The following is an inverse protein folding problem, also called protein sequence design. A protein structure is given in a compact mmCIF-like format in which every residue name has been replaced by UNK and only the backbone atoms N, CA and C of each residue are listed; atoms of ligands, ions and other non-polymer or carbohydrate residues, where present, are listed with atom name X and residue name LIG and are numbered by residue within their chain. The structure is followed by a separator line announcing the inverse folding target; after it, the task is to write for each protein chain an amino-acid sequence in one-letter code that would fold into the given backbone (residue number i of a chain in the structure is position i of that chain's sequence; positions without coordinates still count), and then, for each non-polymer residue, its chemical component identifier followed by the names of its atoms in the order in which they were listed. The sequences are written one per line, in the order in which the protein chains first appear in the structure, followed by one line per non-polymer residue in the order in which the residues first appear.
data_IF_016845894582
#
_entry.id   IF_016845894582
#
_cell.length_a   1.000
_cell.length_b   1.000
_cell.length_c   1.000
_cell.angle_alpha   90.00
_cell.angle_beta   90.00
_cell.angle_gamma   90.00
#
_symmetry.space_group_name_H-M   'P 1'
#
loop_
_entity.id
_entity.type
_entity.pdbx_description
1 polymer ?
#
# COMPACT_ATOMS: atom_id res chain seq x y z
N UNK A 1 -10.97 9.82 8.45
CA UNK A 1 -10.04 10.88 7.42
C UNK A 1 -11.11 10.50 6.06
N UNK A 2 -11.00 10.44 5.29
CA UNK A 2 -11.60 9.99 4.00
C UNK A 2 -12.88 10.65 3.72
N UNK A 3 -13.72 10.06 5.10
CA UNK A 3 -14.98 10.60 4.80
C UNK A 3 -15.48 12.11 5.03
N UNK A 4 -14.61 12.71 6.33
CA UNK A 4 -14.08 13.80 6.15
C UNK A 4 -13.98 15.24 5.35
N UNK A 5 -12.95 14.88 4.36
CA UNK A 5 -12.42 15.17 2.69
C UNK A 5 -13.46 15.13 1.91
N UNK A 6 -14.07 14.25 1.98
CA UNK A 6 -15.27 14.06 0.91
C UNK A 6 -16.31 14.97 1.10
N UNK A 7 -16.51 14.88 2.00
CA UNK A 7 -17.87 16.15 2.64
C UNK A 7 -17.14 17.67 2.17
N UNK A 8 -16.12 17.90 2.43
CA UNK A 8 -15.30 19.04 2.17
C UNK A 8 -14.79 19.58 0.71
N UNK A 9 -14.68 18.46 0.05
CA UNK A 9 -14.99 18.79 -1.24
C UNK A 9 -15.92 18.50 -2.30
N UNK A 10 -17.16 18.22 -1.46
CA UNK A 10 -18.58 18.11 -2.40
C UNK A 10 -18.58 16.85 -2.60
N UNK A 11 -17.67 15.60 -2.36
CA UNK A 11 -17.93 14.28 -3.14
C UNK A 11 -18.72 13.44 -2.31
N UNK A 12 -19.60 12.52 -2.55
CA UNK A 12 -20.63 11.93 -1.96
C UNK A 12 -19.81 10.56 -0.59
N UNK A 13 -19.89 10.59 0.54
CA UNK A 13 -19.25 9.91 1.18
C UNK A 13 -20.24 8.19 0.91
N UNK A 14 -21.13 8.13 0.53
CA UNK A 14 -22.07 6.76 0.11
C UNK A 14 -20.84 6.08 -0.67
N UNK A 15 -20.47 6.97 -1.87
CA UNK A 15 -19.55 5.86 -2.87
C UNK A 15 -18.07 5.52 -2.22
N UNK A 16 -17.77 6.21 -1.51
CA UNK A 16 -16.84 5.69 -0.46
C UNK A 16 -17.00 4.79 0.29
N UNK A 17 -17.59 4.84 0.92
CA UNK A 17 -18.64 3.48 1.96
C UNK A 17 -18.91 2.12 1.39
N UNK A 18 -19.79 2.53 0.07
CA UNK A 18 -20.02 1.46 -0.94
C UNK A 18 -18.60 1.00 -1.34
N UNK A 19 -17.70 1.63 -1.79
CA UNK A 19 -16.16 1.01 -2.84
C UNK A 19 -15.42 0.07 -1.80
N UNK A 20 -15.43 0.55 -0.54
CA UNK A 20 -14.65 -0.04 0.83
C UNK A 20 -15.84 -1.42 0.98
N UNK A 21 -16.81 -1.50 1.34
CA UNK A 21 -17.91 -2.38 1.13
C UNK A 21 -17.34 -3.87 0.11
N UNK A 22 -17.50 -3.00 -0.94
CA UNK A 22 -17.23 -4.13 -2.18
C UNK A 22 -15.40 -4.74 -2.02
N UNK A 23 -14.86 -3.37 -1.83
CA UNK A 23 -13.07 -3.15 -2.02
C UNK A 23 -12.79 -4.62 -0.81
N UNK A 24 -13.13 -4.86 0.42
CA UNK A 24 -12.69 -5.41 1.47
C UNK A 24 -13.06 -6.98 1.14
N UNK A 25 -14.10 -7.60 0.45
CA UNK A 25 -14.79 -8.84 0.50
C UNK A 25 -13.59 -9.34 -0.80
N UNK A 26 -14.01 -8.39 -1.98
CA UNK A 26 -12.93 -8.55 -3.33
C UNK A 26 -11.75 -9.08 -3.15
N UNK A 27 -10.86 -7.86 -2.41
CA UNK A 27 -9.33 -8.12 -1.79
C UNK A 27 -9.12 -9.06 -1.18
N UNK A 28 -9.88 -9.97 -0.24
CA UNK A 28 -9.64 -11.05 0.52
C UNK A 28 -10.09 -12.44 -0.23
N UNK A 29 -10.87 -12.39 -1.20
CA UNK A 29 -11.02 -13.27 -2.22
C UNK A 29 -9.66 -13.17 -3.46
N UNK A 30 -9.64 -12.10 -3.77
CA UNK A 30 -8.11 -11.88 -4.66
C UNK A 30 -7.24 -12.58 -4.20
N UNK A 31 -6.92 -11.82 -2.95
CA UNK A 31 -5.54 -12.61 -2.17
C UNK A 31 -5.59 -14.12 -1.98
N UNK A 32 -6.32 -14.72 -1.60
CA UNK A 32 -6.95 -16.05 -1.45
C UNK A 32 -6.60 -16.87 -2.77
N UNK A 33 -7.54 -16.50 -3.89
CA UNK A 33 -7.32 -17.12 -5.59
C UNK A 33 -6.07 -17.03 -5.84
N UNK A 34 -4.80 -15.58 -5.60
CA UNK A 34 -4.07 -15.74 -6.08
C UNK A 34 -3.35 -17.03 -5.50
N UNK A 35 -3.63 -16.91 -3.43
CA UNK A 35 -2.47 -17.35 -2.96
C UNK A 35 -2.76 -19.36 -3.30
N UNK A 36 -3.68 -19.40 -3.68
CA UNK A 36 -4.32 -21.09 -4.17
C UNK A 36 -3.63 -20.79 -5.60
N UNK A 37 -3.60 -20.44 -6.72
CA UNK A 37 -2.97 -20.52 -8.09
C UNK A 37 -1.85 -21.05 -7.91
N UNK A 38 -0.78 -20.16 -6.57
CA UNK A 38 0.48 -20.36 -6.78
C UNK A 38 1.11 -21.79 -6.41
N UNK A 39 -0.24 -22.33 -5.43
CA UNK A 39 0.40 -23.99 -4.65
C UNK A 39 -0.57 -24.42 -5.20
N UNK A 40 -1.63 -24.55 -6.71
CA UNK A 40 -2.00 -25.73 -7.46
C UNK A 40 -2.04 -26.99 -6.26
N UNK A 41 -0.70 -27.93 -6.54
CA UNK A 41 -0.31 -29.18 -5.79
C UNK A 41 -0.89 -29.60 -4.87
N UNK A 42 -0.86 -28.40 -3.95
CA UNK A 42 -1.40 -28.91 -2.63
C UNK A 42 -2.92 -28.62 -2.74
N UNK A 43 -3.67 -28.11 -3.26
CA UNK A 43 -5.22 -27.77 -3.55
C UNK A 43 -5.65 -28.56 -4.39
N UNK A 44 -4.91 -28.79 -5.28
CA UNK A 44 -5.67 -29.58 -6.31
C UNK A 44 -6.23 -31.31 -5.48
N UNK A 45 -4.68 -31.68 -4.29
CA UNK A 45 -5.40 -32.81 -3.14
C UNK A 45 -6.64 -32.26 -2.09
N UNK A 46 -6.46 -30.92 -2.05
CA UNK A 46 -7.26 -30.40 -0.91
C UNK A 46 -8.00 -29.23 -1.19
N UNK A 47 -9.13 -29.89 -1.93
CA UNK A 47 -10.02 -28.48 -2.57
C UNK A 47 -10.90 -28.40 -1.54
N UNK A 48 -11.17 -28.57 -0.21
CA UNK A 48 -11.79 -28.04 0.36
C UNK A 48 -11.19 -27.05 1.50
N UNK A 49 -9.89 -26.87 1.75
CA UNK A 49 -9.12 -26.06 1.87
C UNK A 49 -8.95 -24.42 1.55
N UNK A 50 -9.79 -24.78 0.05
CA UNK A 50 -9.55 -23.17 -0.30
C UNK A 50 -10.16 -21.90 -0.05
N UNK A 51 -11.31 -22.69 0.24
CA UNK A 51 -12.25 -21.61 1.41
C UNK A 51 -11.61 -21.47 2.77
N UNK A 52 -10.78 -22.06 3.32
CA UNK A 52 -9.94 -21.84 4.42
C UNK A 52 -9.36 -20.43 4.89
N UNK A 53 -9.78 -19.81 4.69
CA UNK A 53 -8.95 -18.14 5.20
C UNK A 53 -8.34 -18.71 6.02
N UNK A 54 -9.15 -18.53 7.11
CA UNK A 54 -8.34 -18.72 8.83
C UNK A 54 -7.14 -19.81 8.87
N UNK A 55 -7.10 -20.84 8.32
CA UNK A 55 -5.51 -21.03 7.90
C UNK A 55 -4.37 -20.22 7.58
N UNK A 56 -4.35 -19.23 7.13
CA UNK A 56 -3.47 -18.10 7.07
C UNK A 56 -3.63 -18.73 4.96
N UNK A 57 -2.75 -17.87 4.56
CA UNK A 57 -2.54 -18.46 3.03
C UNK A 57 -3.01 -17.07 2.38
N UNK A 58 -3.08 -15.80 2.83
CA UNK A 58 -3.51 -15.09 1.44
C UNK A 58 -2.31 -14.11 1.18
N UNK A 59 -2.11 -14.22 -0.08
CA UNK A 59 -1.27 -13.05 -0.98
C UNK A 59 -1.72 -11.71 -1.33
N UNK A 60 -0.83 -10.92 -0.48
CA UNK A 60 -1.10 -9.39 -0.74
C UNK A 60 -0.87 -8.90 -2.17
N UNK A 61 -0.20 -9.77 -3.10
CA UNK A 61 -0.30 -9.35 -4.37
C UNK A 61 -2.34 -9.41 -5.37
N UNK A 62 -2.39 -10.76 -4.85
CA UNK A 62 -3.84 -10.74 -5.21
C UNK A 62 -5.03 -9.92 -4.75
N UNK A 63 -5.00 -9.66 -3.35
CA UNK A 63 -5.53 -9.12 -3.16
C UNK A 63 -5.70 -7.30 -3.50
N UNK A 64 -4.28 -6.82 -3.72
CA UNK A 64 -4.58 -5.37 -4.26
C UNK A 64 -4.70 -5.37 -5.70
N UNK A 65 -4.34 -6.13 -6.70
CA UNK A 65 -4.60 -6.56 -7.57
C UNK A 65 -6.45 -6.50 -8.06
N UNK A 66 -7.05 -7.39 -7.21
CA UNK A 66 -8.95 -7.53 -7.29
C UNK A 66 -8.95 -6.25 -6.95
N UNK A 67 -8.73 -5.38 -5.56
CA UNK A 67 -8.92 -4.06 -4.94
C UNK A 67 -9.30 -3.18 -5.90
N UNK A 68 -8.21 -3.24 -6.86
CA UNK A 68 -7.96 -2.07 -7.75
C UNK A 68 -8.86 -2.22 -8.84
N UNK A 69 -8.67 -3.65 -9.39
CA UNK A 69 -10.13 -4.37 -10.54
C UNK A 69 -11.56 -3.36 -10.12
N UNK A 70 -11.47 -4.18 -8.86
CA UNK A 70 -13.07 -3.62 -8.53
C UNK A 70 -13.14 -2.19 -8.10
N UNK A 71 -12.16 -1.60 -7.64
CA UNK A 71 -12.30 -0.33 -7.69
C UNK A 71 -12.53 0.60 -9.13
N UNK A 72 -12.13 0.30 -10.10
CA UNK A 72 -12.10 0.61 -11.49
C UNK A 72 -13.29 0.83 -11.65
N UNK A 73 -13.57 -0.60 -11.62
CA UNK A 73 -15.37 -1.33 -12.14
C UNK A 73 -16.30 -0.61 -11.75
N UNK A 74 -16.52 -0.40 -10.33
CA UNK A 74 -16.93 -0.06 -9.23
C UNK A 74 -17.00 2.29 -10.13
N UNK A 75 -15.86 2.75 -10.36
CA UNK A 75 -15.89 4.14 -10.35
C UNK A 75 -16.26 3.89 -11.77
N UNK A 76 -16.28 2.95 -13.06
CA UNK A 76 -16.88 3.24 -14.51
C UNK A 76 -18.88 2.99 -14.11
N UNK A 77 -19.07 1.90 -13.32
CA UNK A 77 -20.42 1.95 -13.09
C UNK A 77 -20.69 3.14 -12.49
N UNK A 78 -20.83 3.58 -11.33
CA UNK A 78 -20.65 5.07 -10.09
C UNK A 78 -20.52 6.10 -11.12
N UNK A 79 -19.99 6.22 -12.37
CA UNK A 79 -19.44 7.58 -12.93
C UNK A 79 -19.07 8.22 -12.57
N UNK A 80 -18.00 7.88 -11.31
CA UNK A 80 -16.53 8.27 -10.01
C UNK A 80 -15.30 8.54 -11.09
N UNK A 81 -14.85 9.79 -10.85
CA UNK A 81 -13.32 10.40 -11.10
C UNK A 81 -12.43 9.09 -10.14
N UNK A 82 -12.28 8.38 -10.63
CA UNK A 82 -10.99 7.21 -9.83
C UNK A 82 -9.96 7.91 -9.49
N UNK A 83 -9.24 8.92 -9.94
CA UNK A 83 -7.86 10.03 -9.38
C UNK A 83 -8.43 10.71 -8.07
N UNK A 84 -10.19 11.05 -8.13
CA UNK A 84 -10.25 12.09 -6.92
C UNK A 84 -10.46 10.91 -5.57
N UNK A 85 -11.13 9.38 -5.80
CA UNK A 85 -11.31 8.55 -5.10
C UNK A 85 -10.31 8.25 -4.45
N UNK A 86 -9.18 7.79 -5.22
CA UNK A 86 -7.41 7.91 -5.54
C UNK A 86 -7.01 8.97 -4.41
N UNK A 87 -7.11 10.27 -4.46
CA UNK A 87 -6.28 10.94 -3.72
C UNK A 87 -7.32 11.83 -2.45
N UNK A 88 -8.24 10.68 -2.34
CA UNK A 88 -9.03 10.97 -1.00
C UNK A 88 -8.76 10.20 -0.24
N UNK A 89 -8.10 8.95 -0.13
CA UNK A 89 -8.09 7.62 0.41
C UNK A 89 -6.42 7.38 0.39
N UNK A 90 -5.74 8.08 -0.29
CA UNK A 90 -4.25 8.04 -0.60
C UNK A 90 -3.97 8.40 0.66
N UNK A 91 -3.70 9.56 1.40
CA UNK A 91 -3.38 9.58 2.90
C UNK A 91 -4.25 8.57 4.05
N UNK A 92 -5.10 8.04 3.90
CA UNK A 92 -5.56 7.02 4.75
C UNK A 92 -4.76 5.71 4.60
N UNK A 93 -4.37 5.80 3.14
CA UNK A 93 -4.08 4.18 3.16
C UNK A 93 -2.27 4.43 3.49
N UNK A 94 -1.87 5.63 3.57
CA UNK A 94 -0.09 5.46 4.13
C UNK A 94 -0.20 5.68 5.70
N UNK A 95 -1.53 6.06 6.37
CA UNK A 95 -1.35 6.24 7.88
C UNK A 95 -1.47 4.62 8.12
N UNK A 96 -2.63 3.28 7.54
CA UNK A 96 -2.80 2.19 8.14
C UNK A 96 -1.14 2.12 7.35
N UNK A 97 -0.70 2.07 6.99
CA UNK A 97 0.86 1.17 6.83
C UNK A 97 2.08 1.52 8.20
N UNK A 98 1.62 2.90 8.28
CA UNK A 98 2.30 2.97 9.26
C UNK A 98 1.95 2.44 10.55
N UNK A 99 0.82 2.65 10.89
CA UNK A 99 -0.02 1.64 11.90
C UNK A 99 0.53 -0.25 11.81
N UNK A 100 0.58 -0.40 10.75
CA UNK A 100 0.56 -2.03 10.48
C UNK A 100 1.74 -2.66 10.78
N UNK A 101 2.50 -1.39 10.87
CA UNK A 101 4.08 -1.84 10.83
C UNK A 101 4.05 -2.29 12.10
N UNK A 102 3.85 -2.01 13.20
CA UNK A 102 3.89 -2.36 14.53
C UNK A 102 3.37 -3.72 14.97
N UNK A 103 2.72 -4.10 13.74
CA UNK A 103 2.73 -5.97 13.83
C UNK A 103 3.85 -6.64 13.51
N UNK A 104 4.52 -5.87 12.76
CA UNK A 104 6.23 -6.38 12.47
C UNK A 104 6.74 -6.62 13.83
N UNK A 105 7.03 -5.61 14.71
CA UNK A 105 7.30 -5.41 15.79
C UNK A 105 7.22 -6.63 16.87
N UNK A 106 5.44 -6.74 16.97
CA UNK A 106 5.07 -8.09 17.70
C UNK A 106 5.06 -9.23 17.10
N UNK A 107 5.29 -9.39 16.13
CA UNK A 107 5.52 -10.49 15.43
C UNK A 107 7.30 -10.92 15.41
N UNK A 108 7.96 -10.24 15.55
CA UNK A 108 9.44 -10.24 15.77
C UNK A 108 9.63 -10.75 14.02
N UNK A 109 9.39 -10.12 13.19
CA UNK A 109 9.67 -10.55 11.51
C UNK A 109 9.97 -8.76 11.35
N UNK A 110 10.75 -8.81 9.82
CA UNK A 110 10.92 -7.75 9.15
C UNK A 110 11.66 -6.95 9.62
N UNK A 111 13.00 -7.40 10.47
CA UNK A 111 13.78 -6.58 10.90
C UNK A 111 14.91 -6.57 10.03
N UNK A 112 16.06 -5.50 10.20
CA UNK A 112 16.88 -5.58 9.73
C UNK A 112 18.24 -5.72 9.84
N UNK A 113 19.19 -5.61 9.21
CA UNK A 113 20.72 -6.33 9.72
C UNK A 113 21.35 -5.87 11.31
N UNK A 114 22.16 -6.49 11.62
CA UNK A 114 22.56 -6.64 12.84
C UNK A 114 23.28 -5.03 12.68
N UNK A 115 23.30 -3.84 13.95
CA UNK A 115 23.53 -2.51 14.46
C UNK A 115 24.15 -2.39 15.65
N UNK A 116 25.22 -1.44 15.79
CA UNK A 116 25.60 -0.43 17.43
C UNK A 116 24.58 0.85 17.59
N UNK A 117 24.15 0.84 16.71
CA UNK A 117 23.23 2.41 16.71
C UNK A 117 22.35 2.23 18.32
N UNK A 118 22.50 3.41 19.63
CA UNK A 118 21.60 3.30 19.91
C UNK A 118 20.03 3.14 20.65
N UNK A 119 19.68 3.21 19.14
CA UNK A 119 18.31 2.85 19.26
C UNK A 119 17.85 1.10 18.72
N UNK A 120 18.92 0.53 18.33
CA UNK A 120 19.13 -1.10 17.88
C UNK A 120 17.54 -1.99 18.96
N UNK A 121 17.17 -2.78 18.55
CA UNK A 121 16.02 -3.36 19.48
C UNK A 121 16.80 -4.64 18.94
N UNK A 122 16.64 -5.30 20.44
CA UNK A 122 17.34 -6.95 20.27
C UNK A 122 15.79 -8.09 20.21
N UNK A 123 16.19 -8.34 18.94
CA UNK A 123 15.66 -9.91 18.44
C UNK A 123 16.36 -11.07 18.33
N UNK A 124 16.63 -12.37 19.45
CA UNK A 124 17.35 -13.46 18.87
C UNK A 124 18.07 -13.39 19.62
N UNK A 125 18.55 -12.63 20.09
CA UNK A 125 19.90 -12.20 21.04
C UNK A 125 20.88 -10.92 20.04
N UNK A 126 20.29 -10.73 18.82
CA UNK A 126 21.19 -9.98 18.38
C UNK A 126 20.22 -8.34 18.00
N UNK A 127 21.47 -7.49 18.33
CA UNK A 127 21.14 -6.28 18.18
C UNK A 127 20.56 -5.77 16.84
N UNK A 128 19.17 -5.36 15.99
CA UNK A 128 18.76 -5.01 14.96
C UNK A 128 18.31 -3.66 14.90
N UNK A 129 18.72 -3.06 13.64
CA UNK A 129 17.68 -2.30 13.06
C UNK A 129 16.30 -2.34 13.11
N UNK A 130 15.40 -1.59 13.87
CA UNK A 130 13.72 -1.58 13.89
C UNK A 130 13.34 -0.74 12.75
N UNK A 131 13.77 -1.37 11.23
CA UNK A 131 13.13 -1.32 10.05
C UNK A 131 11.46 -1.06 10.20
N UNK A 132 11.00 -1.78 11.35
CA UNK A 132 9.46 -1.40 11.43
C UNK A 132 9.22 -0.11 12.17
N UNK A 133 9.70 0.57 12.69
CA UNK A 133 9.90 1.74 13.61
C UNK A 133 10.26 2.90 12.23
N UNK A 134 10.98 2.70 11.67
CA UNK A 134 11.30 3.60 10.23
C UNK A 134 10.82 3.63 9.19
N UNK A 135 9.87 2.70 8.40
CA UNK A 135 9.43 2.66 7.71
C UNK A 135 7.29 3.37 8.35
N UNK A 136 6.90 3.11 9.62
CA UNK A 136 6.40 3.99 10.50
C UNK A 136 6.78 5.46 10.68
N UNK A 137 7.84 5.65 10.79
CA UNK A 137 7.91 7.38 11.05
C UNK A 137 8.09 8.11 9.67
N UNK A 138 8.43 7.12 8.62
CA UNK A 138 8.78 7.58 7.34
C UNK A 138 7.02 7.64 6.91
N UNK A 139 6.28 7.07 6.98
CA UNK A 139 5.05 6.87 6.86
C UNK A 139 4.18 7.73 7.24
N UNK A 140 4.51 8.31 8.66
CA UNK A 140 3.52 9.07 9.14
C UNK A 140 4.12 10.64 8.72
N UNK A 141 5.73 11.24 8.61
CA UNK A 141 5.73 11.78 7.50
C UNK A 141 5.42 12.64 6.62
N UNK A 142 5.37 11.46 5.39
CA UNK A 142 4.64 11.44 4.19
C UNK A 142 2.89 11.40 4.64
N UNK A 143 2.11 11.16 5.50
CA UNK A 143 1.03 11.46 6.30
C UNK A 143 0.72 12.82 6.37
N UNK A 144 1.33 13.50 6.94
CA UNK A 144 1.38 14.88 7.13
C UNK A 144 1.90 15.48 6.18
N UNK A 145 2.63 15.12 5.54
CA UNK A 145 2.94 15.82 4.09
C UNK A 145 1.91 15.71 3.03
N UNK A 146 1.02 14.58 3.04
CA UNK A 146 -0.01 14.63 1.75
C UNK A 146 -1.39 15.47 2.59
N UNK A 147 -1.27 15.46 3.94
CA UNK A 147 -2.69 15.92 4.21
C UNK A 147 -2.52 18.02 3.89
N UNK A 148 -1.23 17.86 4.47
CA UNK A 148 -0.89 19.25 4.53
C UNK A 148 -0.45 20.01 2.91
N UNK A 149 -0.18 19.10 1.64
CA UNK A 149 0.16 19.47 0.93
C UNK A 149 -1.70 19.92 0.09
N UNK A 150 -2.19 18.38 0.33
CA UNK A 150 -3.44 18.62 0.13
C UNK A 150 -4.72 19.81 -0.02
N UNK A 151 -4.19 20.31 1.15
CA UNK A 151 -5.17 21.15 1.94
C UNK A 151 -4.51 22.79 1.37
N UNK A 152 -3.73 23.14 0.97
CA UNK A 152 -2.66 23.91 0.43
C UNK A 152 -2.40 24.29 -0.75
N UNK A 153 -2.32 23.31 -1.79
CA UNK A 153 -1.72 22.84 -2.93
C UNK A 153 -2.04 22.06 -3.88
N UNK A 154 -3.33 21.32 -3.61
CA UNK A 154 -4.08 20.42 -4.86
C UNK A 154 -4.60 21.27 -6.00
N UNK A 155 -4.17 20.79 -7.09
CA UNK A 155 -4.23 21.54 -8.26
C UNK A 155 -5.13 20.75 -9.17
N UNK A 156 -5.06 19.34 -9.60
CA UNK A 156 -6.12 18.34 -10.05
C UNK A 156 -5.89 16.92 -9.76
N UNK A 157 -6.80 15.93 -10.22
CA UNK A 157 -7.34 14.91 -9.62
C UNK A 157 -5.79 13.78 -10.00
N UNK A 158 -5.30 12.75 -8.82
CA UNK A 158 -4.60 12.19 -9.04
C UNK A 158 -3.01 12.56 -8.59
N UNK A 159 -3.01 13.66 -7.83
CA UNK A 159 -2.06 14.39 -7.64
C UNK A 159 -1.25 13.83 -6.40
N UNK A 160 -2.53 13.91 -5.01
CA UNK A 160 -1.90 13.45 -4.37
C UNK A 160 -1.39 11.61 -3.79
N UNK A 161 -2.55 10.84 -5.08
CA UNK A 161 -2.12 9.65 -4.92
C UNK A 161 -0.82 9.68 -5.31
N UNK A 162 -0.20 10.17 -6.66
CA UNK A 162 1.12 10.37 -7.39
C UNK A 162 1.93 10.90 -6.41
N UNK A 163 1.93 11.71 -5.31
CA UNK A 163 3.05 12.04 -4.18
C UNK A 163 3.06 10.97 -3.24
N UNK A 164 1.95 9.97 -2.94
CA UNK A 164 1.98 8.94 -1.97
C UNK A 164 2.98 7.81 -2.60
N UNK A 165 2.17 7.24 -3.83
CA UNK A 165 3.07 6.32 -4.30
C UNK A 165 4.48 6.84 -4.65
N UNK A 166 4.90 7.55 -5.33
CA UNK A 166 6.57 8.50 -4.78
C UNK A 166 7.04 8.26 -3.85
N UNK A 167 6.63 8.90 -2.50
CA UNK A 167 6.95 9.20 -1.55
C UNK A 167 7.19 7.90 -0.51
N UNK A 168 5.83 7.23 -0.63
CA UNK A 168 6.20 6.05 0.16
C UNK A 168 7.17 5.04 -0.79
N UNK A 169 7.42 4.69 -1.66
CA UNK A 169 8.33 3.86 -3.06
C UNK A 169 10.36 4.06 -2.34
N UNK A 170 10.08 5.94 -2.37
CA UNK A 170 11.51 6.43 -1.97
C UNK A 170 11.87 5.63 -0.72
N UNK A 171 11.14 5.60 0.55
CA UNK A 171 11.16 5.53 1.75
C UNK A 171 11.58 3.72 2.02
N UNK A 172 10.79 3.19 1.00
CA UNK A 172 10.92 1.42 0.93
C UNK A 172 12.54 1.12 0.35
N UNK A 173 12.42 1.80 -0.60
CA UNK A 173 14.17 1.57 -1.26
C UNK A 173 14.81 1.59 -0.26
N UNK A 174 15.29 2.43 0.44
CA UNK A 174 15.99 2.53 1.18
C UNK A 174 15.78 1.55 2.54
N UNK A 175 14.98 1.19 2.95
CA UNK A 175 14.60 0.68 4.01
C UNK A 175 14.73 -0.54 3.77
N UNK A 176 14.50 -1.14 2.62
CA UNK A 176 14.40 -2.51 2.40
C UNK A 176 15.89 -2.95 2.15
N UNK A 177 17.05 -1.82 1.73
CA UNK A 177 18.27 -2.21 1.76
C UNK A 177 18.86 -2.82 3.07
N UNK A 178 18.17 -2.36 4.09
CA UNK A 178 18.11 -2.85 5.23
C UNK A 178 18.22 -3.91 5.64
N UNK A 179 17.25 -4.43 4.76
CA UNK A 179 16.63 -6.11 5.54
C UNK A 179 17.44 -7.02 5.56
N UNK A 180 16.77 -8.21 6.56
CA UNK A 180 17.16 -9.58 6.30
C UNK A 180 16.54 -10.23 5.33
N UNK A 181 15.11 -10.19 5.64
CA UNK A 181 14.37 -11.20 4.94
C UNK A 181 13.71 -10.85 3.12
N UNK A 182 14.53 -10.22 2.60
CA UNK A 182 14.10 -9.49 1.50
C UNK A 182 13.85 -10.48 0.38
N UNK A 183 12.64 -10.41 -0.52
CA UNK A 183 12.98 -11.27 -1.69
C UNK A 183 13.77 -10.26 -2.81
N UNK A 184 14.08 -11.71 -3.55
CA UNK A 184 15.27 -11.95 -4.79
C UNK A 184 14.84 -12.32 -5.93
N UNK A 185 15.26 -11.24 -7.05
CA UNK A 185 15.01 -11.74 -8.43
C UNK A 185 16.11 -11.73 -8.92
N UNK A 186 17.42 -12.59 -9.30
CA UNK A 186 18.74 -12.85 -9.38
C UNK A 186 19.47 -11.88 -8.45
N UNK A 187 20.74 -10.96 -8.68
CA UNK A 187 20.82 -10.37 -7.61
C UNK A 187 20.58 -9.01 -6.73
N UNK A 188 19.02 -8.67 -7.09
CA UNK A 188 18.00 -7.64 -7.28
C UNK A 188 17.13 -7.46 -6.40
N UNK A 189 16.65 -6.80 -5.07
CA UNK A 189 15.69 -6.89 -4.42
C UNK A 189 14.49 -6.34 -4.85
N UNK A 190 13.49 -7.15 -5.01
CA UNK A 190 12.16 -7.18 -5.50
C UNK A 190 11.74 -5.67 -5.01
N UNK A 191 11.78 -5.64 -4.08
CA UNK A 191 11.05 -4.17 -3.09
C UNK A 191 11.86 -3.18 -3.79
N UNK A 192 13.28 -3.25 -3.96
CA UNK A 192 13.89 -2.42 -4.93
C UNK A 192 13.01 -1.75 -5.97
N UNK A 193 13.22 -2.59 -6.83
CA UNK A 193 12.68 -2.68 -8.59
C UNK A 193 11.17 -1.80 -8.65
N UNK A 194 10.75 -2.25 -7.61
CA UNK A 194 9.04 -2.17 -7.65
C UNK A 194 9.08 -0.83 -7.13
N UNK A 195 10.18 -0.73 -6.28
CA UNK A 195 10.08 0.91 -5.87
C UNK A 195 10.63 2.33 -7.23
N UNK A 196 11.47 1.47 -7.50
CA UNK A 196 11.85 2.47 -8.71
C UNK A 196 11.37 2.57 -9.70
N UNK A 197 10.31 1.21 -10.22
CA UNK A 197 8.98 1.42 -11.24
C UNK A 197 8.09 2.71 -10.52
N UNK A 198 7.19 2.47 -9.21
CA UNK A 198 6.44 3.20 -8.74
C UNK A 198 6.61 4.67 -8.59
N UNK A 199 8.01 5.09 -8.58
CA UNK A 199 8.67 6.75 -8.36
C UNK A 199 8.21 6.88 -9.91
N UNK A 200 8.84 6.42 -10.94
CA UNK A 200 9.14 6.72 -12.44
C UNK A 200 7.39 7.09 -12.96
N UNK A 201 6.71 5.58 -12.79
CA UNK A 201 5.30 5.97 -13.12
C UNK A 201 4.45 7.03 -11.90
N UNK A 202 4.66 7.29 -10.79
CA UNK A 202 4.36 8.76 -10.62
C UNK A 202 4.77 9.74 -11.08
N UNK A 203 6.09 10.00 -11.32
CA UNK A 203 6.41 11.04 -11.85
C UNK A 203 5.75 11.41 -13.32
N UNK A 204 5.50 10.31 -14.27
CA UNK A 204 4.55 10.44 -15.40
C UNK A 204 3.49 10.65 -14.79
N UNK A 205 2.52 10.14 -14.13
CA UNK A 205 1.03 10.61 -13.38
C UNK A 205 0.95 11.87 -13.27
N UNK A 206 1.94 12.55 -12.52
CA UNK A 206 2.27 14.19 -12.35
C UNK A 206 2.02 14.68 -13.24
N UNK A 207 2.85 14.43 -14.80
CA UNK A 207 2.91 15.05 -15.74
C UNK A 207 1.65 14.83 -16.76
N UNK A 208 1.38 13.91 -16.73
CA UNK A 208 0.34 13.17 -17.48
C UNK A 208 -1.20 13.85 -17.20
N UNK A 209 -1.53 13.82 -15.58
CA UNK A 209 -2.75 13.91 -15.08
C UNK A 209 -2.84 15.68 -15.30
N UNK A 210 -1.70 16.47 -14.80
CA UNK A 210 -1.69 17.82 -15.08
C UNK A 210 -2.50 18.36 -16.25
N UNK A 211 -1.91 17.74 -17.23
CA UNK A 211 -2.00 18.37 -18.82
C UNK A 211 -3.45 18.40 -19.15
N UNK A 212 -4.13 16.75 -18.38
CA UNK A 212 -5.20 16.70 -19.24
C UNK A 212 -6.34 18.02 -18.08
N UNK A 213 -6.09 18.55 -17.30
CA UNK A 213 -6.83 19.75 -16.34
C UNK A 213 -6.41 21.46 -17.10
N UNK A 214 -5.85 21.57 -18.47
CA UNK A 214 -5.74 22.77 -18.91
C UNK A 214 -7.05 22.89 -19.87
N UNK A 215 -8.02 21.98 -20.58
CA UNK A 215 -8.85 21.93 -21.44
C UNK A 215 -10.17 22.75 -20.57
#
# INVERSE_FOLDING_TARGET
LALKQARRIGFREEDLIDIIMIGIPVAIIGARLYYVLFNLDYYSNNPGDILNIRGGGLAIHGGIMAAVLAGAIFCKVRKVNFWQIADITAPSFIIAQGIGRWGNFVNQEAYGVETTLPWAILIDGKMVHPTFLYESVWSFMVFFFLVWYRNRYHKFDGQIFAFYIILYSIGRFFIEGLRTDSLYVGDFRVAQIVSLTLIFTGIFLLRHLKKKKID
#
